data_IF_086561853706
#
_entry.id   IF_086561853706
#
_cell.length_a   1.000
_cell.length_b   1.000
_cell.length_c   1.000
_cell.angle_alpha   90.00
_cell.angle_beta   90.00
_cell.angle_gamma   90.00
#
_symmetry.space_group_name_H-M   'P 1'
#
loop_
_entity.id
_entity.type
_entity.pdbx_description
1 polymer ?
#
# COMPACT_ATOMS: atom_id res chain seq x y z
N UNK A 1 -46.76 32.56 -2.46
CA UNK A 1 -45.73 33.68 -2.57
C UNK A 1 -44.27 32.92 -2.38
N UNK A 2 -44.17 31.91 -3.43
CA UNK A 2 -42.18 31.47 -3.11
C UNK A 2 -41.09 31.95 -3.40
N UNK A 3 -40.39 33.00 -3.11
CA UNK A 3 -39.48 33.18 -3.71
C UNK A 3 -38.02 32.39 -4.48
N UNK A 4 -38.16 32.24 -5.37
CA UNK A 4 -37.42 31.19 -5.81
C UNK A 4 -35.77 32.13 -5.84
N UNK A 5 -35.40 32.07 -4.27
CA UNK A 5 -33.97 33.37 -4.77
C UNK A 5 -32.87 32.40 -5.19
N UNK A 6 -32.47 32.46 -6.27
CA UNK A 6 -31.45 32.41 -7.40
C UNK A 6 -29.50 32.11 -6.57
N UNK A 7 -29.28 31.50 -5.77
CA UNK A 7 -27.73 31.67 -5.68
C UNK A 7 -26.93 31.40 -6.68
N UNK A 8 -26.84 32.98 -7.14
CA UNK A 8 -25.83 33.24 -8.18
C UNK A 8 -24.57 32.89 -7.26
N UNK A 9 -24.30 31.41 -7.64
CA UNK A 9 -22.20 31.01 -6.80
C UNK A 9 -21.69 31.54 -8.35
N UNK A 10 -21.28 32.51 -7.89
CA UNK A 10 -19.79 33.20 -8.05
C UNK A 10 -18.88 32.53 -7.98
N UNK A 11 -18.87 31.39 -8.99
CA UNK A 11 -17.64 30.62 -9.45
C UNK A 11 -16.11 31.78 -10.04
N UNK A 12 -15.45 32.06 -8.71
CA UNK A 12 -14.02 32.28 -9.19
C UNK A 12 -13.48 31.35 -9.55
N UNK A 13 -13.32 31.14 -10.82
CA UNK A 13 -12.86 30.28 -11.46
C UNK A 13 -11.27 30.52 -11.69
N UNK A 14 -10.40 29.63 -10.39
CA UNK A 14 -9.12 29.67 -9.74
C UNK A 14 -8.50 28.98 -11.20
N UNK A 15 -7.82 29.74 -12.18
CA UNK A 15 -7.53 28.74 -13.53
C UNK A 15 -6.46 27.69 -13.10
N UNK A 16 -7.21 26.28 -13.09
CA UNK A 16 -6.82 25.14 -13.23
C UNK A 16 -5.50 25.08 -14.43
N UNK A 17 -5.44 25.68 -15.30
CA UNK A 17 -5.33 25.68 -16.40
C UNK A 17 -3.88 24.60 -16.80
N UNK A 18 -3.04 24.98 -17.68
CA UNK A 18 -1.92 23.51 -18.31
C UNK A 18 -0.83 25.09 -17.64
N UNK A 19 -1.18 26.12 -17.32
CA UNK A 19 0.07 26.85 -17.08
C UNK A 19 0.17 26.63 -15.93
N UNK A 20 -0.78 26.31 -14.77
CA UNK A 20 -0.46 25.84 -12.99
C UNK A 20 0.42 24.68 -13.16
N UNK A 21 0.06 24.10 -14.39
CA UNK A 21 0.70 22.60 -14.18
C UNK A 21 2.29 22.60 -15.20
N UNK A 22 2.58 24.00 -15.60
CA UNK A 22 3.61 24.52 -16.23
C UNK A 22 4.81 23.82 -15.86
N UNK A 23 6.64 22.78 -16.11
CA UNK A 23 6.94 22.16 -15.53
C UNK A 23 7.02 21.14 -14.90
N UNK A 24 5.85 20.44 -14.67
CA UNK A 24 5.58 19.93 -13.98
C UNK A 24 6.19 18.31 -14.38
N UNK A 25 5.84 17.98 -15.43
CA UNK A 25 6.90 16.77 -16.01
C UNK A 25 8.06 16.63 -15.20
N UNK A 26 9.37 17.88 -16.21
CA UNK A 26 10.20 18.43 -15.32
C UNK A 26 10.81 18.32 -13.65
N UNK A 27 9.50 18.22 -12.81
CA UNK A 27 9.93 18.64 -11.62
C UNK A 27 9.34 16.91 -11.21
N UNK A 28 9.19 16.27 -11.41
CA UNK A 28 8.48 14.69 -11.83
C UNK A 28 10.00 13.60 -11.94
N UNK A 29 10.17 14.42 -13.12
CA UNK A 29 12.03 13.90 -13.75
C UNK A 29 12.95 13.83 -12.37
N UNK A 30 12.98 14.61 -11.93
CA UNK A 30 13.97 15.48 -10.46
C UNK A 30 13.64 14.77 -9.65
N UNK A 31 12.41 13.50 -9.07
CA UNK A 31 12.10 13.37 -7.86
C UNK A 31 11.58 13.94 -7.20
N UNK A 32 10.77 15.87 -7.84
CA UNK A 32 10.29 16.49 -7.07
C UNK A 32 8.39 16.10 -7.21
N UNK A 33 7.67 16.98 -6.55
CA UNK A 33 6.50 17.10 -6.22
C UNK A 33 6.07 17.66 -7.66
N UNK A 34 4.77 17.14 -8.14
CA UNK A 34 4.14 17.68 -9.70
C UNK A 34 3.96 19.23 -9.16
N UNK A 35 2.75 19.51 -8.46
CA UNK A 35 2.65 20.79 -8.04
C UNK A 35 3.97 21.45 -6.98
N UNK A 36 4.02 22.42 -6.46
CA UNK A 36 5.45 22.91 -5.95
C UNK A 36 4.79 23.25 -4.72
N UNK A 37 3.09 23.36 -4.63
CA UNK A 37 2.30 23.34 -2.73
C UNK A 37 2.19 21.82 -2.68
N UNK A 38 2.61 20.91 -2.67
CA UNK A 38 2.19 19.51 -2.83
C UNK A 38 3.32 19.19 -1.29
N UNK A 39 4.60 18.84 -1.50
CA UNK A 39 5.41 18.27 -0.57
C UNK A 39 7.07 19.23 -0.55
N UNK A 40 7.43 19.46 -0.03
CA UNK A 40 8.49 20.04 -0.05
C UNK A 40 8.90 21.01 0.90
N UNK A 41 10.00 22.00 0.84
CA UNK A 41 10.91 22.58 1.90
C UNK A 41 9.95 24.06 1.82
N UNK A 42 9.19 24.48 0.27
CA UNK A 42 7.87 25.97 0.24
C UNK A 42 6.89 25.09 1.20
N UNK A 43 6.63 24.42 1.40
CA UNK A 43 4.93 23.67 2.15
C UNK A 43 5.43 23.34 3.49
N UNK A 44 6.41 23.14 3.70
CA UNK A 44 6.68 21.90 5.21
C UNK A 44 7.58 22.88 6.04
N UNK A 45 8.11 23.94 5.62
CA UNK A 45 8.76 24.82 6.30
C UNK A 45 7.48 25.96 7.14
N UNK A 46 8.26 26.35 7.99
CA UNK A 46 7.29 27.36 8.77
C UNK A 46 7.79 28.78 8.11
N UNK A 47 6.62 29.47 7.91
CA UNK A 47 6.45 30.70 7.13
C UNK A 47 6.92 31.90 7.78
N UNK A 48 7.18 31.70 9.46
CA UNK A 48 8.02 32.64 10.29
C UNK A 48 8.26 32.10 11.48
N UNK A 49 9.18 32.87 12.16
CA UNK A 49 9.12 32.45 13.70
C UNK A 49 9.52 33.70 14.51
N UNK A 50 9.71 33.50 15.68
CA UNK A 50 9.70 34.51 16.77
C UNK A 50 11.40 35.22 16.40
N UNK A 51 11.30 36.51 16.71
CA UNK A 51 12.38 37.73 16.96
C UNK A 51 13.84 37.04 17.60
N UNK A 52 13.15 36.29 18.91
CA UNK A 52 14.09 35.57 19.96
C UNK A 52 14.83 34.58 19.22
N UNK A 53 14.25 33.91 18.26
CA UNK A 53 14.55 32.48 17.53
C UNK A 53 13.90 31.32 17.88
N UNK A 54 12.67 31.42 18.68
CA UNK A 54 11.66 30.22 18.98
C UNK A 54 11.19 30.17 18.43
N UNK A 55 10.73 28.97 17.85
CA UNK A 55 10.03 28.37 16.88
C UNK A 55 8.44 28.78 16.73
N UNK A 56 7.99 28.96 15.58
CA UNK A 56 6.47 29.10 15.44
C UNK A 56 5.47 27.78 15.94
N UNK A 57 4.35 28.22 16.28
CA UNK A 57 3.39 26.90 16.57
C UNK A 57 2.82 26.33 15.26
N UNK A 58 2.78 25.30 15.58
CA UNK A 58 3.15 24.13 13.95
C UNK A 58 1.37 24.37 13.35
N UNK A 59 1.30 24.61 11.96
CA UNK A 59 0.38 25.24 11.31
C UNK A 59 -0.57 23.86 11.26
N UNK A 60 -1.84 23.74 11.04
CA UNK A 60 -2.79 23.05 11.54
C UNK A 60 -2.70 22.36 9.96
N UNK A 61 -2.72 23.09 8.60
CA UNK A 61 -2.93 22.18 7.59
C UNK A 61 -1.09 20.87 7.82
N UNK A 62 -0.21 21.30 8.63
CA UNK A 62 1.00 20.48 8.31
C UNK A 62 0.92 19.48 9.40
N UNK A 63 0.28 19.84 10.81
CA UNK A 63 -0.25 18.69 11.54
C UNK A 63 -1.19 17.37 10.62
N UNK A 64 -2.21 18.21 9.78
CA UNK A 64 -2.85 17.04 9.39
C UNK A 64 -2.29 16.30 8.09
N UNK A 65 -1.39 16.92 7.83
CA UNK A 65 -0.62 16.15 6.93
C UNK A 65 0.16 15.36 7.80
N UNK A 66 0.64 15.47 8.56
CA UNK A 66 1.43 14.73 9.50
C UNK A 66 1.02 13.22 9.71
N UNK A 67 -0.43 13.61 10.09
CA UNK A 67 -1.23 12.65 10.62
C UNK A 67 -1.65 11.46 9.87
N UNK A 68 -1.82 12.29 8.57
CA UNK A 68 -2.23 11.54 6.90
C UNK A 68 -0.76 10.43 6.73
N UNK A 69 -0.16 10.94 6.57
CA UNK A 69 1.16 10.41 6.07
C UNK A 69 1.49 9.16 7.36
N UNK A 70 1.58 9.55 8.66
CA UNK A 70 1.55 8.55 9.50
C UNK A 70 0.43 7.52 9.77
N UNK A 71 -1.10 7.41 9.24
CA UNK A 71 -2.01 6.88 9.38
C UNK A 71 -1.25 5.80 7.59
N UNK A 72 -1.02 6.73 6.83
CA UNK A 72 -0.88 5.82 5.32
C UNK A 72 0.98 5.16 5.64
N UNK A 73 1.70 5.35 6.10
CA UNK A 73 2.61 4.43 6.95
C UNK A 73 2.22 3.25 7.93
N UNK A 74 1.93 3.16 8.61
CA UNK A 74 1.14 2.13 9.60
C UNK A 74 0.39 1.37 8.69
N UNK A 75 -0.55 2.15 7.36
CA UNK A 75 -1.53 1.12 6.49
C UNK A 75 -0.50 -0.03 5.37
N UNK A 76 0.70 0.68 5.45
CA UNK A 76 1.24 -0.09 4.37
C UNK A 76 2.10 -1.15 5.71
N UNK A 77 2.71 -0.80 7.04
CA UNK A 77 3.54 -2.00 7.28
C UNK A 77 2.74 -2.82 7.68
N UNK A 78 0.76 -2.96 8.23
CA UNK A 78 0.15 -3.78 8.62
C UNK A 78 -0.32 -4.70 7.06
N UNK A 79 -0.26 -4.00 5.78
CA UNK A 79 -0.48 -4.93 4.24
C UNK A 79 0.80 -5.69 4.23
N UNK A 80 1.85 -5.14 4.51
CA UNK A 80 3.14 -6.01 4.32
C UNK A 80 3.11 -7.16 5.19
N UNK A 81 2.76 -7.02 6.40
CA UNK A 81 2.96 -8.26 7.18
C UNK A 81 1.79 -8.88 7.12
N UNK A 82 1.04 -9.17 6.75
CA UNK A 82 -0.75 -9.73 6.13
C UNK A 82 0.06 -10.40 4.95
N UNK A 83 0.29 -10.19 4.52
CA UNK A 83 0.86 -10.57 3.06
C UNK A 83 2.10 -11.72 3.47
N UNK A 84 3.44 -11.21 4.22
CA UNK A 84 3.90 -12.43 5.13
C UNK A 84 3.77 -13.31 5.34
N UNK A 85 2.73 -13.25 6.38
CA UNK A 85 1.67 -14.28 7.15
C UNK A 85 1.35 -15.37 6.58
N UNK A 86 0.41 -14.58 5.51
CA UNK A 86 -0.32 -15.54 4.55
C UNK A 86 0.92 -16.37 3.23
N UNK A 87 1.89 -15.76 3.11
CA UNK A 87 2.76 -16.90 2.52
C UNK A 87 3.28 -17.66 3.52
N UNK A 88 3.59 -17.32 4.57
CA UNK A 88 4.31 -18.59 5.32
C UNK A 88 3.48 -19.29 5.92
N UNK A 89 1.93 -18.76 6.18
CA UNK A 89 0.95 -20.16 6.52
C UNK A 89 0.59 -21.31 5.18
N UNK A 90 0.68 -20.26 4.27
CA UNK A 90 0.61 -21.27 2.67
C UNK A 90 1.44 -22.07 2.69
N UNK A 91 3.10 -21.88 2.85
CA UNK A 91 4.22 -22.43 2.69
C UNK A 91 4.02 -23.73 3.40
N UNK A 92 3.43 -23.80 4.73
CA UNK A 92 3.59 -24.25 6.38
C UNK A 92 2.60 -25.30 5.62
N UNK A 93 1.46 -25.24 5.04
CA UNK A 93 0.31 -26.26 4.28
C UNK A 93 0.95 -26.76 3.15
N UNK A 94 1.48 -26.16 2.49
CA UNK A 94 2.16 -27.18 1.52
C UNK A 94 2.88 -28.34 2.23
N UNK A 95 4.18 -27.94 3.03
CA UNK A 95 5.22 -28.91 3.64
C UNK A 95 4.21 -29.72 4.32
N UNK A 96 2.88 -29.52 4.99
CA UNK A 96 2.10 -30.30 5.71
C UNK A 96 1.87 -31.57 4.90
N UNK A 97 1.18 -30.87 4.14
CA UNK A 97 0.49 -32.13 2.55
C UNK A 97 1.07 -32.52 2.39
N UNK A 98 2.95 -32.69 1.75
CA UNK A 98 3.82 -33.41 1.61
C UNK A 98 3.90 -34.58 2.80
N UNK A 99 4.55 -34.10 3.58
CA UNK A 99 4.49 -34.74 4.97
C UNK A 99 3.54 -35.47 5.05
N UNK A 100 2.54 -35.42 5.31
CA UNK A 100 0.95 -36.05 5.43
C UNK A 100 0.98 -37.09 4.24
N UNK A 101 1.03 -36.99 2.94
CA UNK A 101 1.18 -37.94 2.10
C UNK A 101 2.48 -39.07 2.33
N UNK A 102 3.35 -38.46 2.38
CA UNK A 102 4.43 -39.57 2.93
C UNK A 102 4.44 -40.33 4.12
N UNK A 103 3.39 -39.78 5.28
CA UNK A 103 3.36 -40.56 5.88
C UNK A 103 2.02 -41.41 5.53
N UNK A 104 1.34 -41.20 4.86
CA UNK A 104 0.36 -42.08 4.60
C UNK A 104 0.73 -43.27 3.78
N UNK A 105 1.62 -42.84 3.20
CA UNK A 105 2.53 -44.46 2.13
C UNK A 105 3.34 -44.97 2.94
N UNK A 106 4.24 -44.23 3.89
CA UNK A 106 4.96 -45.12 4.87
C UNK A 106 4.57 -46.00 6.19
N UNK A 107 2.88 -45.54 6.84
CA UNK A 107 1.81 -46.35 7.19
C UNK A 107 0.85 -46.94 6.48
N UNK A 108 0.95 -47.33 4.83
CA UNK A 108 0.39 -47.87 4.04
C UNK A 108 0.70 -49.79 4.28
N UNK A 109 -0.29 -50.41 4.20
CA UNK A 109 -0.21 -51.89 4.56
C UNK A 109 0.31 -52.52 3.48
N UNK A 110 0.92 -53.35 3.23
CA UNK A 110 1.61 -54.11 2.34
C UNK A 110 0.50 -54.89 1.46
N UNK A 111 0.42 -54.33 -0.16
CA UNK A 111 -0.21 -54.57 -0.84
C UNK A 111 -0.48 -56.40 -1.00
N UNK A 112 -1.46 -56.92 -1.06
CA UNK A 112 -1.18 -58.35 -1.57
C UNK A 112 -2.24 -58.62 -2.33
N UNK A 113 -1.94 -59.87 -3.20
CA UNK A 113 -2.99 -60.84 -3.81
C UNK A 113 -2.19 -60.46 -5.31
N UNK A 114 -2.56 -59.11 -6.07
CA UNK A 114 -2.31 -59.11 -7.76
C UNK A 114 -0.56 -58.95 -7.43
N UNK A 115 0.46 -58.69 -6.47
CA UNK A 115 1.52 -58.63 -6.75
C UNK A 115 2.30 -59.77 -6.21
N UNK A 116 1.78 -60.88 -6.05
CA UNK A 116 2.23 -62.24 -5.73
C UNK A 116 1.83 -63.30 -6.92
N UNK A 117 1.16 -62.55 -8.34
CA UNK A 117 0.33 -63.68 -8.77
C UNK A 117 1.12 -62.62 -10.49
N UNK A 118 2.44 -62.09 -10.31
CA UNK A 118 3.37 -61.95 -11.72
C UNK A 118 3.61 -63.17 -12.48
N UNK A 119 3.52 -64.02 -13.49
CA UNK A 119 3.69 -64.81 -13.98
C UNK A 119 5.22 -64.66 -14.18
N UNK A 120 6.30 -66.01 -14.17
CA UNK A 120 7.21 -66.05 -14.67
C UNK A 120 7.68 -65.65 -16.03
N UNK A 121 8.73 -65.27 -16.23
CA UNK A 121 8.82 -64.73 -17.79
C UNK A 121 9.40 -66.13 -18.15
N UNK A 122 8.29 -66.91 -19.42
CA UNK A 122 8.81 -67.47 -20.35
C UNK A 122 9.94 -67.37 -21.18
N UNK A 123 10.44 -68.52 -20.86
CA UNK A 123 12.18 -68.38 -21.88
C UNK A 123 11.84 -67.75 -23.04
#
# INVERSE_FOLDING_TARGET
MAALGTVLSSVRRLHCGVSAQAGSHWRLRQGMAASPSGYGPLTELPDWSFADGRPAPPMKGQLRRKAQREKFARRVVLLSQEIDAGLQTWELRQKEKLQEEERKQKNALIPKGASIQSPLPSQ
#
